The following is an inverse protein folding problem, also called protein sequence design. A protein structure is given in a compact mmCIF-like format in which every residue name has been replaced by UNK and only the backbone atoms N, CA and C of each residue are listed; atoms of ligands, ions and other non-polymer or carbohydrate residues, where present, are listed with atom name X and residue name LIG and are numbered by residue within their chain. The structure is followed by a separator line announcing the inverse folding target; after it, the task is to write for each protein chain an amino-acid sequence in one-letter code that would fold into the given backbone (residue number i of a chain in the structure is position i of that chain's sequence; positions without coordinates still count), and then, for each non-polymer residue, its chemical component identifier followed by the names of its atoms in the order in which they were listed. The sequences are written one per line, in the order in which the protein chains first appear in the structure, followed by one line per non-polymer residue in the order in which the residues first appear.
data_IF_248901961711
#
_entry.id   IF_248901961711
#
_cell.length_a   1.000
_cell.length_b   1.000
_cell.length_c   1.000
_cell.angle_alpha   90.00
_cell.angle_beta   90.00
_cell.angle_gamma   90.00
#
_symmetry.space_group_name_H-M   'P 1'
#
loop_
_entity.id
_entity.type
_entity.pdbx_description
1 polymer ?
#
# COMPACT_ATOMS: atom_id res chain seq x y z
N UNK A 1 -67.90 6.73 9.74
CA UNK A 1 -68.51 7.96 10.66
C UNK A 1 -67.97 8.82 9.06
N UNK A 2 -69.18 9.49 8.15
CA UNK A 2 -69.30 10.52 7.47
C UNK A 2 -68.06 11.70 8.19
N UNK A 3 -66.70 11.67 7.70
CA UNK A 3 -66.06 12.99 8.10
C UNK A 3 -66.71 13.83 7.69
N UNK A 4 -67.21 14.45 8.71
CA UNK A 4 -67.13 15.96 8.18
C UNK A 4 -66.49 16.74 6.95
N UNK A 5 -67.21 17.44 5.89
CA UNK A 5 -66.71 17.25 4.69
C UNK A 5 -65.59 18.92 5.12
N UNK A 6 -64.27 18.76 5.10
CA UNK A 6 -63.52 20.30 6.22
C UNK A 6 -64.15 21.10 4.68
N UNK A 7 -64.18 22.68 4.88
CA UNK A 7 -64.57 23.84 4.43
C UNK A 7 -63.22 25.13 4.86
N UNK A 8 -62.29 24.65 3.82
CA UNK A 8 -61.24 25.62 4.77
C UNK A 8 -60.95 27.60 4.77
N UNK A 9 -62.08 27.85 3.73
CA UNK A 9 -62.20 28.81 3.47
C UNK A 9 -63.81 29.32 3.54
N UNK A 10 -64.60 30.72 4.01
CA UNK A 10 -65.79 31.20 4.44
C UNK A 10 -66.48 31.34 3.12
N UNK A 11 -65.98 31.34 2.23
CA UNK A 11 -66.71 31.67 0.64
C UNK A 11 -66.59 30.50 0.28
N UNK A 12 -66.01 29.47 0.29
CA UNK A 12 -66.36 27.80 -0.48
C UNK A 12 -67.29 27.39 0.29
N UNK A 13 -68.03 26.86 -0.62
CA UNK A 13 -69.56 25.96 -0.43
C UNK A 13 -69.60 24.13 -1.38
N UNK A 14 -70.64 23.39 -0.95
CA UNK A 14 -69.95 21.63 -1.97
C UNK A 14 -70.65 22.35 -3.52
N UNK A 15 -70.73 23.37 -3.79
CA UNK A 15 -71.30 23.63 -5.27
C UNK A 15 -70.16 24.27 -5.69
N UNK A 16 -69.16 25.14 -5.17
CA UNK A 16 -68.23 25.77 -5.51
C UNK A 16 -67.26 24.73 -6.67
N UNK A 17 -66.68 25.58 -7.75
CA UNK A 17 -65.95 24.90 -8.62
C UNK A 17 -64.84 24.60 -7.82
N UNK A 18 -64.30 23.65 -8.66
CA UNK A 18 -62.67 22.87 -8.78
C UNK A 18 -62.68 22.77 -6.39
N UNK A 19 -63.73 22.51 -6.08
CA UNK A 19 -63.97 22.69 -4.57
C UNK A 19 -62.52 21.72 -3.81
N UNK A 20 -62.72 20.49 -4.75
CA UNK A 20 -61.35 19.45 -4.21
C UNK A 20 -60.09 20.03 -4.45
N UNK A 21 -59.35 20.57 -5.42
CA UNK A 21 -58.61 21.31 -5.66
C UNK A 21 -58.19 22.81 -4.54
N UNK A 22 -59.32 23.25 -4.37
CA UNK A 22 -59.33 24.36 -2.99
C UNK A 22 -59.13 23.78 -1.82
N UNK A 23 -59.73 22.55 -1.31
CA UNK A 23 -59.49 22.28 -0.38
C UNK A 23 -57.74 21.51 -0.46
N UNK A 24 -57.26 20.96 -1.27
CA UNK A 24 -55.66 20.28 -1.44
C UNK A 24 -55.19 21.36 -1.45
N UNK A 25 -55.46 22.62 -1.84
CA UNK A 25 -54.44 23.50 -1.77
C UNK A 25 -54.38 24.32 -0.60
N UNK A 26 -55.18 24.34 0.40
CA UNK A 26 -55.11 24.72 1.81
C UNK A 26 -54.63 23.65 2.56
N UNK A 27 -55.02 22.74 2.51
CA UNK A 27 -54.49 21.11 3.11
C UNK A 27 -53.00 21.46 2.92
N UNK A 28 -52.45 21.44 1.58
CA UNK A 28 -51.00 21.52 1.60
C UNK A 28 -50.68 23.13 2.12
N UNK A 29 -51.25 24.11 2.61
CA UNK A 29 -50.50 25.02 2.82
C UNK A 29 -50.05 26.08 2.08
N UNK A 30 -50.38 25.68 0.84
CA UNK A 30 -50.19 26.76 -0.60
C UNK A 30 -51.11 27.92 -0.59
N UNK A 31 -52.56 27.64 -0.58
CA UNK A 31 -52.91 28.69 -0.35
C UNK A 31 -53.77 29.06 1.49
N UNK A 32 -53.71 29.74 2.04
CA UNK A 32 -54.15 30.30 3.25
C UNK A 32 -55.54 31.89 3.35
N UNK A 33 -55.85 31.86 1.81
CA UNK A 33 -56.79 32.66 2.00
C UNK A 33 -56.84 34.54 2.55
N UNK A 34 -57.38 35.06 2.37
CA UNK A 34 -57.66 36.12 2.84
C UNK A 34 -58.12 36.24 4.14
N UNK A 35 -57.51 37.07 4.86
CA UNK A 35 -58.13 36.96 6.49
C UNK A 35 -58.90 38.29 6.67
N UNK A 36 -60.48 37.89 7.41
CA UNK A 36 -61.29 38.80 7.69
C UNK A 36 -61.18 39.64 8.83
N UNK A 37 -60.16 39.28 10.07
CA UNK A 37 -59.60 39.46 11.09
C UNK A 37 -60.72 38.83 12.12
N UNK A 38 -61.95 38.32 11.84
CA UNK A 38 -62.31 37.50 12.89
C UNK A 38 -61.69 35.80 12.86
N UNK A 39 -60.64 36.07 12.51
CA UNK A 39 -60.38 34.34 12.47
C UNK A 39 -59.98 33.42 11.24
N UNK A 40 -61.37 34.06 10.51
CA UNK A 40 -61.53 33.21 9.23
C UNK A 40 -60.79 33.71 8.11
N UNK A 41 -61.04 32.84 6.94
CA UNK A 41 -59.68 33.68 5.72
C UNK A 41 -61.44 32.99 4.91
N UNK A 42 -61.23 34.05 3.20
CA UNK A 42 -61.81 33.53 2.22
C UNK A 42 -60.99 33.10 1.01
N UNK A 43 -61.30 32.48 -0.13
CA UNK A 43 -60.24 31.92 -0.93
C UNK A 43 -60.38 33.43 -2.27
N UNK A 44 -61.71 33.86 -2.52
CA UNK A 44 -61.71 34.38 -3.84
C UNK A 44 -62.03 33.81 -4.96
N UNK A 45 -62.31 32.63 -5.17
CA UNK A 45 -61.79 31.57 -6.43
C UNK A 45 -62.36 32.31 -7.77
N UNK A 46 -63.22 33.77 -8.20
CA UNK A 46 -63.13 34.19 -9.09
C UNK A 46 -62.36 35.14 -9.04
N UNK A 47 -61.36 35.60 -8.29
CA UNK A 47 -60.33 36.47 -8.18
C UNK A 47 -59.14 36.34 -9.38
N UNK A 48 -58.53 37.31 -10.03
CA UNK A 48 -57.25 37.12 -11.01
C UNK A 48 -56.28 36.52 -10.49
N UNK A 49 -55.39 35.97 -10.21
CA UNK A 49 -53.98 35.60 -9.42
C UNK A 49 -53.14 36.97 -9.78
N UNK A 50 -52.63 37.66 -8.63
CA UNK A 50 -51.60 38.86 -9.27
C UNK A 50 -50.18 37.72 -9.15
N UNK A 51 -49.34 38.47 -9.78
CA UNK A 51 -47.57 38.13 -9.55
C UNK A 51 -47.12 37.51 -8.29
N UNK A 52 -47.47 38.61 -7.54
CA UNK A 52 -47.17 38.55 -5.54
C UNK A 52 -47.86 37.25 -4.84
N UNK A 53 -48.96 36.96 -5.12
CA UNK A 53 -49.75 36.09 -4.61
C UNK A 53 -49.13 34.50 -5.26
N UNK A 54 -48.55 34.90 -6.77
CA UNK A 54 -48.25 33.12 -7.26
C UNK A 54 -46.85 33.11 -6.77
N UNK A 55 -45.77 34.31 -6.57
CA UNK A 55 -44.54 34.14 -5.65
C UNK A 55 -45.00 33.20 -4.15
N UNK A 56 -45.87 34.07 -3.63
CA UNK A 56 -46.26 33.36 -2.25
C UNK A 56 -46.72 31.53 -2.76
N UNK A 57 -47.56 31.24 -3.24
CA UNK A 57 -47.54 29.88 -3.89
C UNK A 57 -46.54 29.32 -4.24
N UNK A 58 -45.84 29.10 -5.12
CA UNK A 58 -44.37 28.81 -5.51
C UNK A 58 -43.34 28.37 -4.85
N UNK A 59 -43.48 29.22 -3.79
CA UNK A 59 -42.58 29.34 -2.82
C UNK A 59 -42.92 28.28 -1.30
N UNK A 60 -44.64 28.52 -1.12
CA UNK A 60 -44.94 27.65 -0.13
C UNK A 60 -44.55 25.95 -1.01
N UNK A 61 -45.25 25.88 -2.28
CA UNK A 61 -45.12 24.61 -2.91
C UNK A 61 -43.41 23.93 -2.78
N UNK A 62 -42.58 24.96 -3.24
CA UNK A 62 -40.82 24.77 -3.15
C UNK A 62 -40.61 24.07 -1.59
N UNK A 63 -41.28 24.96 -0.45
CA UNK A 63 -40.70 24.03 0.83
C UNK A 63 -41.77 22.93 0.79
N UNK A 64 -42.56 22.44 0.63
CA UNK A 64 -43.18 20.97 0.60
C UNK A 64 -42.09 20.36 -0.19
N UNK A 65 -41.43 20.38 -1.20
CA UNK A 65 -40.63 19.81 -1.74
C UNK A 65 -39.42 19.78 -1.33
N UNK A 66 -38.94 19.75 -0.36
CA UNK A 66 -38.39 20.60 0.83
C UNK A 66 -37.19 21.35 -0.06
N UNK A 67 -37.18 22.06 -1.10
CA UNK A 67 -35.91 22.98 -1.92
C UNK A 67 -35.76 23.79 -1.05
N UNK A 68 -34.25 23.62 -1.07
CA UNK A 68 -32.82 24.59 -0.19
C UNK A 68 -33.32 25.56 0.03
N UNK A 69 -33.25 25.99 0.99
CA UNK A 69 -33.90 28.02 1.79
C UNK A 69 -35.25 27.91 1.81
N UNK A 70 -36.00 27.37 0.99
CA UNK A 70 -37.35 27.68 0.46
C UNK A 70 -38.33 28.35 1.95
N UNK A 71 -38.14 27.12 2.52
CA UNK A 71 -39.09 27.68 4.27
C UNK A 71 -38.48 28.47 5.08
N UNK A 72 -37.16 28.51 5.19
CA UNK A 72 -36.35 29.17 5.92
C UNK A 72 -35.87 30.76 5.82
N UNK A 73 -35.62 30.93 4.39
CA UNK A 73 -35.31 31.83 3.88
C UNK A 73 -35.43 33.56 4.17
N UNK A 74 -34.35 33.92 4.70
CA UNK A 74 -34.35 35.43 5.26
C UNK A 74 -33.48 36.42 4.25
N UNK A 75 -34.42 37.61 3.59
CA UNK A 75 -33.95 38.28 2.60
C UNK A 75 -32.72 39.29 3.35
N UNK A 76 -31.17 39.13 2.69
CA UNK A 76 -30.13 40.06 2.90
C UNK A 76 -30.28 41.12 2.05
N UNK A 77 -29.10 42.51 2.38
CA UNK A 77 -29.35 43.53 2.10
C UNK A 77 -28.98 43.77 0.66
N UNK A 78 -28.39 42.91 0.05
CA UNK A 78 -28.33 42.58 -1.69
C UNK A 78 -29.86 42.24 -2.12
N UNK A 79 -30.55 41.46 -1.56
CA UNK A 79 -32.00 41.18 -2.13
C UNK A 79 -33.07 41.86 -2.26
N UNK A 80 -33.01 42.89 -1.14
CA UNK A 80 -33.71 44.06 -0.84
C UNK A 80 -33.45 45.19 -2.08
N UNK A 81 -32.51 44.98 -2.42
CA UNK A 81 -31.64 45.78 -4.04
C UNK A 81 -32.53 45.54 -5.32
N UNK A 82 -32.89 43.85 -5.00
CA UNK A 82 -33.17 43.22 -6.37
C UNK A 82 -34.49 43.46 -7.45
N UNK A 83 -35.31 44.47 -6.56
CA UNK A 83 -36.45 45.02 -7.61
C UNK A 83 -36.91 46.36 -6.71
N UNK A 84 -37.23 47.26 -7.67
CA UNK A 84 -37.05 49.14 -7.54
C UNK A 84 -38.54 48.95 -6.07
N UNK A 85 -39.89 48.49 -6.79
CA UNK A 85 -40.86 48.39 -6.33
C UNK A 85 -41.29 47.32 -5.41
N UNK A 86 -40.19 46.82 -4.83
CA UNK A 86 -40.28 45.33 -3.71
C UNK A 86 -39.42 45.85 -2.24
N UNK A 87 -40.40 46.21 -1.77
CA UNK A 87 -39.74 46.91 -0.44
C UNK A 87 -40.13 46.00 1.35
N UNK A 88 -40.51 46.03 2.36
CA UNK A 88 -40.73 45.40 3.57
C UNK A 88 -42.27 45.26 3.99
N UNK A 89 -43.16 46.39 3.07
CA UNK A 89 -44.07 47.14 3.23
C UNK A 89 -45.12 46.02 1.98
N UNK A 90 -44.50 45.85 1.35
CA UNK A 90 -44.92 45.17 -0.03
C UNK A 90 -45.04 43.51 0.24
N UNK A 91 -46.35 43.33 0.07
CA UNK A 91 -47.51 42.23 0.22
C UNK A 91 -46.38 41.19 -0.15
N UNK A 92 -46.34 39.94 0.22
CA UNK A 92 -45.41 38.45 0.31
C UNK A 92 -43.88 39.18 -0.37
N UNK A 93 -43.09 40.21 0.05
CA UNK A 93 -42.04 40.60 -0.45
C UNK A 93 -40.88 39.37 -0.49
N UNK A 94 -41.27 38.74 0.66
CA UNK A 94 -39.78 37.88 1.11
C UNK A 94 -39.95 36.38 -0.13
N UNK A 95 -41.20 36.11 -0.37
CA UNK A 95 -41.64 35.29 -1.45
C UNK A 95 -41.37 35.28 -2.57
N UNK A 96 -41.48 36.71 -3.15
CA UNK A 96 -40.98 37.52 -4.27
C UNK A 96 -39.49 37.39 -4.24
N UNK A 97 -38.57 38.09 -3.29
CA UNK A 97 -37.07 38.04 -3.23
C UNK A 97 -36.69 36.72 -3.28
N UNK A 98 -37.31 35.42 -2.64
CA UNK A 98 -36.73 34.00 -2.75
C UNK A 98 -36.68 33.78 -4.06
N UNK A 99 -38.00 33.64 -4.75
CA UNK A 99 -38.35 33.53 -6.35
C UNK A 99 -36.82 33.92 -7.08
N UNK A 100 -36.39 34.91 -6.98
CA UNK A 100 -35.34 35.97 -7.33
C UNK A 100 -33.88 35.12 -7.28
N UNK A 101 -33.98 35.14 -5.89
CA UNK A 101 -32.64 34.26 -5.41
C UNK A 101 -32.36 33.13 -6.14
N UNK A 102 -33.15 32.40 -6.28
CA UNK A 102 -33.67 30.81 -6.96
C UNK A 102 -33.57 31.51 -8.60
N UNK A 103 -33.82 32.55 -8.87
CA UNK A 103 -33.73 32.51 -10.45
C UNK A 103 -35.47 32.27 -11.01
N UNK A 104 -36.46 32.09 -10.36
CA UNK A 104 -37.56 31.66 -10.56
C UNK A 104 -38.28 32.55 -11.40
N UNK A 105 -37.84 33.79 -11.14
CA UNK A 105 -38.34 35.17 -11.05
C UNK A 105 -37.16 35.95 -11.67
N UNK A 106 -37.20 36.30 -13.00
CA UNK A 106 -36.11 37.76 -13.46
C UNK A 106 -36.46 39.04 -12.78
N UNK A 107 -38.09 39.18 -12.76
CA UNK A 107 -38.45 40.54 -12.76
C UNK A 107 -38.54 40.98 -14.38
N UNK A 108 -39.18 42.41 -14.44
CA UNK A 108 -38.93 42.90 -15.59
C UNK A 108 -37.54 43.73 -15.44
N UNK A 109 -37.60 44.12 -17.24
CA UNK A 109 -36.22 44.65 -17.74
C UNK A 109 -35.62 46.24 -17.41
N UNK A 110 -36.47 46.95 -16.64
CA UNK A 110 -36.68 48.00 -15.70
C UNK A 110 -36.59 47.80 -14.32
N UNK A 111 -35.87 46.66 -13.82
CA UNK A 111 -35.44 46.41 -12.66
C UNK A 111 -36.97 46.42 -11.39
N UNK A 112 -38.29 46.06 -11.91
CA UNK A 112 -39.63 45.95 -11.10
C UNK A 112 -40.28 44.38 -11.18
N UNK A 113 -40.87 44.09 -10.27
CA UNK A 113 -41.18 42.92 -10.24
C UNK A 113 -43.10 42.69 -10.42
N UNK A 114 -43.28 43.94 -10.08
CA UNK A 114 -44.83 44.62 -10.68
C UNK A 114 -46.07 43.63 -10.19
N UNK A 115 -45.68 43.49 -8.57
CA UNK A 115 -46.63 42.55 -7.83
C UNK A 115 -48.32 42.31 -8.19
N UNK A 116 -48.63 43.22 -8.30
CA UNK A 116 -50.34 43.60 -8.39
C UNK A 116 -50.13 43.44 -10.02
N UNK A 117 -49.37 43.27 -10.75
CA UNK A 117 -50.12 42.90 -12.09
C UNK A 117 -50.97 41.63 -12.55
N UNK A 118 -51.50 41.19 -12.87
CA UNK A 118 -52.32 40.08 -13.14
C UNK A 118 -50.91 38.65 -13.87
N UNK A 119 -51.07 37.35 -13.63
CA UNK A 119 -50.45 36.77 -14.10
C UNK A 119 -50.30 36.40 -15.52
N UNK A 120 -50.19 37.28 -16.59
CA UNK A 120 -50.13 36.34 -17.85
C UNK A 120 -49.64 34.98 -17.75
N UNK A 121 -50.32 34.01 -19.00
CA UNK A 121 -49.96 32.72 -19.07
C UNK A 121 -48.43 32.41 -19.21
N UNK A 122 -47.79 33.17 -20.17
CA UNK A 122 -46.77 33.15 -20.52
C UNK A 122 -45.58 33.61 -19.20
N UNK A 123 -45.71 34.08 -17.96
CA UNK A 123 -45.33 34.38 -16.98
C UNK A 123 -44.83 33.08 -15.97
N UNK A 124 -46.71 32.70 -16.11
CA UNK A 124 -46.70 31.20 -15.15
C UNK A 124 -45.83 30.09 -15.87
N UNK A 125 -46.11 30.28 -17.16
CA UNK A 125 -44.99 28.99 -17.76
C UNK A 125 -44.11 28.93 -17.05
N UNK A 126 -42.96 30.20 -17.51
CA UNK A 126 -41.39 30.56 -16.80
C UNK A 126 -41.81 30.11 -15.64
N UNK A 127 -42.33 30.48 -14.59
CA UNK A 127 -42.57 30.31 -13.05
C UNK A 127 -42.48 28.60 -13.21
N UNK A 128 -43.89 28.20 -13.63
CA UNK A 128 -43.58 26.96 -13.31
C UNK A 128 -42.40 25.87 -13.47
N UNK A 129 -42.22 26.49 -15.38
CA UNK A 129 -40.43 25.43 -15.47
C UNK A 129 -39.58 25.67 -14.93
N UNK A 130 -39.39 26.52 -14.13
CA UNK A 130 -38.08 27.09 -13.20
C UNK A 130 -38.47 26.38 -11.98
N UNK A 131 -39.37 26.27 -11.78
CA UNK A 131 -39.35 25.94 -10.51
C UNK A 131 -39.09 24.25 -10.39
N UNK A 132 -40.06 23.56 -11.72
CA UNK A 132 -39.76 21.94 -12.01
C UNK A 132 -38.32 21.98 -12.31
N UNK A 133 -37.75 22.86 -12.38
CA UNK A 133 -36.04 22.85 -12.82
C UNK A 133 -35.79 22.24 -11.40
N UNK A 134 -35.94 22.82 -10.07
CA UNK A 134 -35.76 22.96 -9.00
C UNK A 134 -36.19 21.57 -8.03
N UNK A 135 -37.38 21.59 -8.35
CA UNK A 135 -38.37 20.08 -8.03
C UNK A 135 -37.81 19.08 -8.47
N UNK A 136 -37.25 19.05 -9.95
CA UNK A 136 -36.85 17.33 -10.27
C UNK A 136 -35.73 17.24 -10.56
N UNK A 137 -34.61 18.44 -9.34
CA UNK A 137 -33.15 18.00 -9.67
C UNK A 137 -32.90 17.09 -9.27
N UNK A 138 -32.56 15.88 -9.85
CA UNK A 138 -31.86 14.40 -9.37
C UNK A 138 -30.54 14.80 -8.97
N UNK A 139 -30.37 14.68 -8.23
CA UNK A 139 -28.55 14.18 -7.49
C UNK A 139 -28.37 13.32 -8.41
N UNK A 140 -27.52 12.64 -9.06
CA UNK A 140 -27.10 11.61 -10.16
C UNK A 140 -26.10 11.18 -9.29
N UNK A 141 -26.29 10.13 -8.29
CA UNK A 141 -24.58 9.13 -8.35
C UNK A 141 -24.57 8.77 -9.21
N UNK A 142 -23.18 9.26 -9.63
CA UNK A 142 -22.54 8.19 -10.31
C UNK A 142 -21.56 7.54 -9.93
N UNK A 143 -21.41 6.27 -9.80
CA UNK A 143 -19.99 5.02 -9.80
C UNK A 143 -18.95 5.64 -10.74
N UNK A 144 -18.14 6.34 -9.98
CA UNK A 144 -16.61 7.01 -10.88
C UNK A 144 -15.63 5.82 -10.34
N UNK A 145 -14.68 5.29 -11.06
CA UNK A 145 -13.53 4.45 -11.28
C UNK A 145 -12.81 5.51 -10.84
N UNK A 146 -12.00 6.23 -9.60
CA UNK A 146 -11.31 6.75 -9.79
C UNK A 146 -9.45 6.18 -8.93
N UNK A 147 -9.83 4.63 -9.46
CA UNK A 147 -8.72 4.11 -9.57
C UNK A 147 -8.85 2.76 -10.31
N UNK A 148 -7.98 2.36 -11.60
CA UNK A 148 -8.36 0.75 -11.91
C UNK A 148 -7.99 -0.40 -11.04
N UNK A 149 -8.53 -1.42 -11.28
CA UNK A 149 -7.56 -2.52 -10.46
C UNK A 149 -6.51 -3.07 -11.26
N UNK A 150 -5.37 -3.14 -10.38
CA UNK A 150 -4.13 -3.55 -11.05
C UNK A 150 -3.60 -4.54 -9.85
N UNK A 151 -2.58 -4.97 -10.62
CA UNK A 151 -1.75 -6.52 -10.01
C UNK A 151 -0.50 -5.86 -10.09
N UNK A 152 0.06 -6.26 -8.75
CA UNK A 152 1.28 -5.58 -8.04
C UNK A 152 1.81 -7.07 -7.78
N UNK A 153 3.35 -6.88 -8.47
CA UNK A 153 4.53 -7.75 -7.97
C UNK A 153 5.01 -7.83 -6.40
N UNK A 154 4.95 -8.28 -5.33
CA UNK A 154 5.22 -8.21 -4.61
C UNK A 154 6.95 -9.52 -4.12
N UNK A 155 7.75 -9.33 -3.55
CA UNK A 155 8.62 -10.52 -3.34
C UNK A 155 8.32 -11.23 -2.09
N UNK A 156 7.79 -12.72 -3.00
CA UNK A 156 7.40 -13.22 -1.89
C UNK A 156 8.55 -14.10 -0.87
N UNK A 157 9.79 -14.60 -1.76
CA UNK A 157 11.08 -14.68 -0.72
C UNK A 157 12.28 -13.65 -1.31
N UNK A 158 12.86 -13.43 -0.61
CA UNK A 158 13.84 -12.29 -0.83
C UNK A 158 14.96 -13.12 -1.43
N UNK A 159 15.83 -12.89 -2.40
CA UNK A 159 17.08 -13.29 -2.80
C UNK A 159 18.09 -13.52 -1.47
N UNK A 160 19.21 -14.51 -1.92
CA UNK A 160 19.81 -14.99 -0.38
C UNK A 160 20.98 -16.11 -1.03
N UNK A 161 22.14 -15.63 0.05
CA UNK A 161 23.02 -16.39 -0.31
C UNK A 161 23.23 -17.47 0.27
N UNK A 162 23.95 -18.66 0.01
CA UNK A 162 23.89 -19.69 0.90
C UNK A 162 25.42 -20.09 0.82
N UNK A 163 26.18 -20.19 2.01
CA UNK A 163 27.84 -20.18 2.31
C UNK A 163 27.80 -22.06 2.83
N UNK A 164 28.10 -22.72 1.60
CA UNK A 164 28.87 -24.12 1.48
C UNK A 164 29.61 -24.28 1.92
N UNK A 165 30.36 -24.73 3.26
CA UNK A 165 31.76 -24.32 3.98
C UNK A 165 32.32 -25.69 3.11
N UNK A 166 33.74 -25.53 2.88
CA UNK A 166 34.80 -26.37 2.39
C UNK A 166 34.95 -27.60 2.85
N UNK A 167 34.80 -28.54 2.29
CA UNK A 167 34.87 -30.17 2.50
C UNK A 167 36.63 -30.74 2.84
N UNK A 168 36.89 -30.71 4.07
CA UNK A 168 38.53 -30.98 4.28
C UNK A 168 38.75 -32.32 4.43
N UNK A 169 39.95 -32.87 4.55
CA UNK A 169 40.42 -34.18 4.87
C UNK A 169 41.75 -33.95 5.67
N UNK A 170 41.86 -34.72 6.80
CA UNK A 170 43.11 -34.55 7.27
C UNK A 170 43.81 -36.23 6.88
N UNK A 171 45.20 -36.05 6.03
CA UNK A 171 45.78 -37.05 5.60
C UNK A 171 46.93 -37.07 6.67
N UNK A 172 47.46 -38.41 7.08
CA UNK A 172 48.25 -38.68 7.44
C UNK A 172 49.47 -39.28 6.94
N UNK A 173 51.03 -38.47 6.92
CA UNK A 173 52.11 -38.96 6.43
C UNK A 173 52.83 -39.36 7.22
N UNK A 174 53.73 -40.98 7.19
CA UNK A 174 54.30 -41.54 8.02
C UNK A 174 56.03 -40.66 8.14
N UNK A 175 56.44 -41.01 9.09
CA UNK A 175 57.51 -40.53 9.06
C UNK A 175 58.81 -41.25 8.68
N UNK A 176 59.24 -40.45 7.70
CA UNK A 176 60.79 -41.28 7.01
C UNK A 176 61.96 -40.85 7.94
N UNK A 177 62.27 -42.61 8.02
CA UNK A 177 63.31 -42.71 8.63
C UNK A 177 64.45 -43.56 8.12
N UNK A 178 65.61 -43.22 8.41
CA UNK A 178 66.57 -44.63 7.87
C UNK A 178 67.43 -45.05 9.08
N UNK A 179 68.01 -46.65 8.69
CA UNK A 179 68.81 -46.75 10.14
C UNK A 179 70.25 -46.59 10.09
N UNK A 180 70.99 -45.84 10.86
CA UNK A 180 72.24 -45.73 11.23
C UNK A 180 73.30 -46.83 11.80
N UNK A 181 74.03 -47.06 11.61
CA UNK A 181 74.87 -48.09 12.53
C UNK A 181 75.18 -47.47 13.80
N UNK A 182 75.17 -48.01 14.88
CA UNK A 182 75.79 -47.20 16.06
C UNK A 182 77.53 -48.11 16.52
N UNK A 183 78.29 -47.32 16.96
CA UNK A 183 79.80 -47.75 17.10
C UNK A 183 79.82 -47.66 18.77
N UNK A 184 80.34 -48.87 19.10
CA UNK A 184 80.71 -48.61 21.24
C UNK A 184 81.80 -49.08 20.79
N UNK A 185 83.20 -48.30 21.77
CA UNK A 185 83.86 -48.78 22.16
C UNK A 185 84.09 -50.10 22.83
N UNK A 186 84.95 -51.12 22.28
CA UNK A 186 84.54 -52.22 23.23
C UNK A 186 86.14 -53.02 23.44
N UNK A 187 86.59 -54.44 24.08
CA UNK A 187 87.85 -54.76 24.16
C UNK A 187 87.45 -56.18 23.84
N UNK A 188 87.95 -56.04 22.60
CA UNK A 188 87.99 -57.56 21.59
C UNK A 188 89.49 -57.71 20.95
N UNK A 189 89.43 -58.69 20.41
CA UNK A 189 90.20 -59.09 19.11
C UNK A 189 90.09 -58.36 17.81
N UNK A 190 91.32 -57.88 17.73
CA UNK A 190 91.61 -56.71 16.22
C UNK A 190 92.87 -56.91 15.86
N UNK A 191 92.28 -56.81 14.26
CA UNK A 191 93.57 -56.89 13.28
C UNK A 191 94.20 -55.83 13.43
N UNK A 192 95.60 -55.87 13.68
CA UNK A 192 96.45 -53.99 13.64
C UNK A 192 97.46 -54.80 12.37
N UNK A 193 97.01 -53.54 11.67
CA UNK A 193 98.24 -53.04 10.51
C UNK A 193 99.32 -52.41 10.77
N UNK A 194 100.49 -52.48 10.02
CA UNK A 194 101.68 -51.76 10.25
C UNK A 194 101.58 -50.38 10.36
N UNK A 195 100.28 -49.39 9.53
CA UNK A 195 100.54 -48.17 9.63
C UNK A 195 99.82 -47.71 10.40
N UNK A 196 99.10 -48.63 11.53
CA UNK A 196 98.61 -48.13 12.75
C UNK A 196 97.11 -48.48 12.68
N UNK A 197 96.46 -48.62 11.76
CA UNK A 197 94.71 -48.80 11.64
C UNK A 197 94.41 -50.06 12.40
N UNK A 198 93.42 -50.09 12.64
CA UNK A 198 92.51 -51.42 13.67
C UNK A 198 91.32 -51.63 13.36
N UNK A 199 90.86 -52.55 13.25
CA UNK A 199 89.66 -53.30 12.77
C UNK A 199 89.68 -54.25 13.93
N UNK A 200 88.41 -54.24 14.22
CA UNK A 200 87.79 -55.64 14.87
C UNK A 200 87.38 -56.36 14.09
N UNK A 201 88.37 -57.95 14.68
CA UNK A 201 88.65 -58.91 14.04
C UNK A 201 86.99 -59.63 13.03
N UNK A 202 86.41 -59.37 13.99
CA UNK A 202 84.29 -59.31 13.86
C UNK A 202 84.13 -59.02 13.01
N UNK A 203 84.02 -57.22 12.73
CA UNK A 203 83.69 -56.43 11.84
C UNK A 203 84.70 -56.86 10.65
N UNK A 204 85.46 -56.78 10.82
CA UNK A 204 86.69 -57.54 9.59
C UNK A 204 86.04 -58.82 8.73
N UNK A 205 86.03 -59.78 9.50
CA UNK A 205 85.15 -60.76 9.12
C UNK A 205 83.53 -60.59 8.33
N UNK A 206 82.92 -59.57 8.29
CA UNK A 206 81.81 -59.34 7.80
C UNK A 206 81.57 -58.20 6.39
N UNK A 207 82.83 -58.06 6.03
CA UNK A 207 83.34 -57.12 5.28
C UNK A 207 83.65 -58.13 3.91
N UNK A 208 82.75 -58.16 2.58
CA UNK A 208 82.79 -59.07 1.20
C UNK A 208 84.58 -59.12 0.86
N UNK A 209 84.73 -60.75 0.24
CA UNK A 209 85.94 -61.19 -0.03
C UNK A 209 86.42 -60.01 -0.59
N UNK A 210 86.49 -58.84 -1.78
CA UNK A 210 86.44 -58.37 -2.47
C UNK A 210 87.02 -56.51 -1.15
N UNK A 211 86.21 -56.47 -0.21
CA UNK A 211 86.40 -55.22 0.71
C UNK A 211 87.30 -56.15 1.74
N UNK A 212 87.62 -56.81 2.20
CA UNK A 212 88.54 -57.33 2.73
C UNK A 212 89.89 -57.42 2.10
N UNK A 213 89.66 -57.46 0.95
CA UNK A 213 91.30 -57.62 0.21
C UNK A 213 91.49 -56.56 0.00
N UNK A 214 90.56 -55.17 -0.38
CA UNK A 214 91.12 -53.76 -1.07
C UNK A 214 91.48 -53.02 0.72
N UNK A 215 90.52 -53.51 1.58
CA UNK A 215 91.18 -52.88 3.01
C UNK A 215 92.89 -53.32 3.49
N UNK A 216 92.90 -54.93 2.99
CA UNK A 216 94.32 -55.61 3.39
C UNK A 216 95.32 -54.47 2.54
N UNK A 217 95.20 -54.54 1.02
CA UNK A 217 96.25 -53.97 0.17
C UNK A 217 96.28 -52.41 0.39
N UNK A 218 95.34 -51.80 1.42
CA UNK A 218 95.14 -50.46 1.35
C UNK A 218 96.48 -50.14 2.78
N UNK A 219 95.94 -51.10 3.68
CA UNK A 219 96.85 -51.21 5.09
C UNK A 219 98.51 -52.40 5.12
N UNK A 220 98.64 -52.49 3.53
CA UNK A 220 100.10 -53.46 3.36
C UNK A 220 100.21 -54.57 3.61
N UNK A 221 98.64 -55.08 3.60
CA UNK A 221 98.44 -56.53 3.42
C UNK A 221 98.58 -57.39 4.42
N UNK A 222 99.40 -57.59 5.40
CA UNK A 222 100.03 -57.95 6.75
C UNK A 222 99.27 -57.45 7.79
N UNK A 223 98.90 -58.45 8.40
CA UNK A 223 97.96 -57.64 9.96
C UNK A 223 98.59 -58.78 11.04
N UNK A 224 98.53 -58.37 12.50
CA UNK A 224 98.59 -58.94 13.36
C UNK A 224 96.80 -59.05 14.40
N UNK A 225 97.04 -59.84 14.98
CA UNK A 225 95.69 -60.29 15.53
C UNK A 225 96.14 -60.50 17.46
N UNK A 226 95.96 -59.13 17.71
CA UNK A 226 96.24 -58.67 19.32
C UNK A 226 94.32 -58.24 19.90
N UNK A 227 94.69 -58.89 21.33
CA UNK A 227 93.87 -58.14 22.31
C UNK A 227 93.76 -56.23 22.19
N UNK A 228 92.25 -55.78 21.89
CA UNK A 228 92.58 -54.53 21.96
C UNK A 228 91.15 -53.88 22.05
N UNK A 229 91.28 -51.98 22.21
CA UNK A 229 89.96 -51.65 21.93
C UNK A 229 89.70 -51.21 20.19
N UNK A 230 88.34 -50.84 19.86
CA UNK A 230 88.28 -51.18 18.38
C UNK A 230 86.88 -50.83 18.55
N UNK A 231 86.32 -49.91 17.96
CA UNK A 231 84.76 -49.86 17.47
C UNK A 231 83.82 -50.85 16.98
N UNK A 232 83.02 -51.22 17.78
CA UNK A 232 82.80 -52.48 17.51
C UNK A 232 81.05 -52.28 17.04
N UNK A 233 80.54 -52.73 15.87
CA UNK A 233 78.94 -52.25 15.58
C UNK A 233 77.84 -53.29 16.89
N UNK A 234 77.63 -52.18 17.25
CA UNK A 234 76.81 -53.05 18.78
C UNK A 234 75.38 -52.78 18.31
N UNK A 235 74.74 -52.31 17.14
CA UNK A 235 73.54 -51.92 16.67
C UNK A 235 73.11 -51.50 15.63
N UNK A 236 71.45 -50.97 15.69
CA UNK A 236 71.62 -49.72 14.80
C UNK A 236 70.68 -49.02 15.27
N UNK A 237 70.74 -47.71 14.72
CA UNK A 237 69.54 -46.86 15.79
C UNK A 237 68.31 -46.06 14.53
N UNK A 238 67.08 -45.99 14.74
CA UNK A 238 66.18 -44.94 13.98
C UNK A 238 66.47 -43.35 13.78
N UNK A 239 66.72 -43.10 12.69
CA UNK A 239 67.34 -41.34 12.88
C UNK A 239 65.99 -41.26 11.93
N UNK A 240 65.24 -40.46 12.56
CA UNK A 240 63.81 -39.54 11.71
C UNK A 240 64.38 -38.93 11.13
N UNK A 241 64.33 -38.61 9.53
CA UNK A 241 64.86 -37.34 8.55
C UNK A 241 63.77 -36.76 8.77
N UNK A 242 62.54 -36.75 8.77
CA UNK A 242 61.31 -36.25 8.70
C UNK A 242 60.13 -36.92 9.50
N UNK A 243 59.66 -36.24 10.02
CA UNK A 243 59.03 -36.53 11.55
C UNK A 243 57.20 -36.82 11.05
N UNK A 244 56.45 -37.62 11.21
CA UNK A 244 55.23 -38.25 11.06
C UNK A 244 54.40 -36.37 11.48
N UNK A 245 53.62 -36.22 9.83
CA UNK A 245 52.99 -35.05 10.20
C UNK A 245 51.85 -35.08 9.44
N UNK A 246 50.30 -34.31 10.04
CA UNK A 246 49.26 -34.29 9.28
C UNK A 246 48.97 -32.33 8.55
N UNK A 247 48.54 -33.66 7.54
CA UNK A 247 47.91 -32.23 6.12
C UNK A 247 47.07 -32.26 6.11
N UNK A 248 46.04 -30.89 6.56
CA UNK A 248 44.35 -30.81 6.08
C UNK A 248 44.58 -30.68 4.94
N UNK A 249 44.33 -31.51 4.08
CA UNK A 249 43.59 -31.17 2.28
C UNK A 249 42.14 -30.81 2.20
N UNK A 250 42.25 -29.47 1.44
CA UNK A 250 40.95 -28.80 0.90
C UNK A 250 40.32 -30.14 -0.51
N UNK A 251 39.73 -30.76 -0.04
CA UNK A 251 38.94 -31.88 -1.10
C UNK A 251 37.64 -31.02 -2.16
N UNK A 252 36.80 -30.03 -1.35
CA UNK A 252 35.84 -29.18 -1.81
C UNK A 252 36.30 -27.37 -1.23
N UNK A 253 36.54 -26.90 -2.38
CA UNK A 253 36.55 -25.11 -1.81
C UNK A 253 35.40 -25.02 -1.00
N UNK A 254 35.44 -23.89 -0.34
CA UNK A 254 34.19 -22.81 0.16
C UNK A 254 33.44 -22.63 -1.25
N UNK A 255 32.22 -22.81 -1.11
CA UNK A 255 31.27 -22.03 -2.46
C UNK A 255 30.17 -21.45 -2.06
N UNK A 256 30.29 -20.07 -2.66
CA UNK A 256 28.43 -19.12 -2.45
C UNK A 256 27.33 -19.80 -3.76
N UNK A 257 25.91 -20.13 -3.20
CA UNK A 257 25.43 -19.81 -4.24
C UNK A 257 24.39 -19.13 -3.82
N UNK A 258 24.13 -18.63 -5.18
CA UNK A 258 23.13 -17.12 -4.68
C UNK A 258 21.75 -18.11 -5.50
N UNK A 259 21.02 -17.47 -4.38
CA UNK A 259 19.36 -18.01 -4.74
C UNK A 259 18.72 -16.96 -5.27
N UNK A 260 18.10 -16.78 -6.41
CA UNK A 260 17.21 -15.86 -6.58
C UNK A 260 15.94 -15.43 -5.87
N UNK A 261 15.57 -14.15 -5.81
CA UNK A 261 13.81 -14.06 -5.45
C UNK A 261 12.89 -14.61 -5.82
N UNK A 262 11.88 -14.81 -5.43
CA UNK A 262 10.88 -15.06 -5.91
C UNK A 262 9.68 -14.07 -5.97
N UNK A 263 8.57 -13.98 -6.79
CA UNK A 263 7.66 -13.08 -6.61
C UNK A 263 6.52 -14.07 -6.77
N UNK A 264 5.42 -12.78 -5.84
CA UNK A 264 3.88 -13.40 -6.09
C UNK A 264 2.84 -11.98 -6.52
N UNK A 265 1.77 -12.40 -7.43
CA UNK A 265 1.19 -11.40 -7.68
C UNK A 265 0.30 -10.85 -6.57
N UNK A 266 -0.37 -9.82 -6.15
CA UNK A 266 -1.18 -8.94 -5.33
C UNK A 266 -2.29 -8.34 -5.99
N UNK A 267 -3.55 -9.12 -6.25
CA UNK A 267 -4.63 -7.91 -7.18
C UNK A 267 -5.48 -6.97 -6.12
N UNK A 268 -5.21 -5.93 -6.85
CA UNK A 268 -6.29 -4.51 -5.90
C UNK A 268 -7.39 -4.80 -7.00
N UNK A 269 -8.30 -4.67 -6.03
CA UNK A 269 -9.45 -4.23 -6.93
C UNK A 269 -9.45 -2.85 -7.05
N UNK A 270 -10.40 -2.12 -8.01
CA UNK A 270 -10.26 -1.04 -8.38
C UNK A 270 -11.25 -0.22 -7.62
N UNK A 271 -10.61 0.75 -6.96
CA UNK A 271 -11.44 1.93 -6.02
C UNK A 271 -12.62 2.95 -6.92
N UNK A 272 -13.74 2.50 -6.14
CA UNK A 272 -14.70 3.23 -7.08
C UNK A 272 -15.40 4.25 -6.13
N UNK A 273 -15.48 5.74 -6.13
CA UNK A 273 -15.93 6.60 -5.34
C UNK A 273 -17.53 7.13 -6.23
N UNK A 274 -18.45 7.27 -5.20
CA UNK A 274 -19.61 8.02 -5.08
C UNK A 274 -19.21 9.10 -5.83
N UNK A 275 -19.39 9.96 -6.70
CA UNK A 275 -19.93 11.07 -6.94
C UNK A 275 -20.95 11.14 -7.22
N UNK A 276 -21.39 12.59 -6.81
CA UNK A 276 -23.07 13.13 -7.05
C UNK A 276 -22.70 14.22 -7.79
N UNK A 277 -22.96 13.81 -9.10
CA UNK A 277 -23.02 15.21 -10.17
C UNK A 277 -24.98 15.69 -9.89
N UNK A 278 -25.31 17.00 -9.61
CA UNK A 278 -26.26 17.56 -10.02
C UNK A 278 -26.55 17.91 -11.08
N UNK A 279 -26.98 17.34 -12.43
CA UNK A 279 -27.57 17.82 -13.26
C UNK A 279 -28.88 18.89 -13.19
N UNK A 280 -29.13 19.42 -14.21
CA UNK A 280 -29.93 20.62 -14.07
C UNK A 280 -30.28 21.65 -12.82
N UNK A 281 -29.37 21.43 -11.86
CA UNK A 281 -29.41 22.36 -10.55
C UNK A 281 -28.96 23.82 -10.98
N UNK A 282 -29.93 24.61 -11.07
CA UNK A 282 -29.32 26.37 -11.11
C UNK A 282 -29.17 26.45 -9.52
N UNK A 283 -28.26 26.61 -8.83
CA UNK A 283 -27.90 27.23 -8.06
C UNK A 283 -28.06 28.99 -7.80
#
# INVERSE_FOLDING_TARGET
MLSAVHLPFRDVDLTTPHLDDIRWLADAGISTGWPLGDGTSVFRGMGTVVRQDMAAFLRREAARFGIANAKGYKPGATDWKRFKDVDRSTPHAEDILWLASTGITTGYADGTFRGMTPVYRQDMAAFIHRLDDHINCEAKVTRVVVQEAWDEQVVDTPAWDEVIPAVTKVVHHDAVTHEEPVYETKKTLVQRYPDGFIIAADEFSKLSGIEQFKLEMAHGGHCTFIPGYAQVQTGTRIVVDTPAWDETVVITPEQTVHHEATYKTVHHDAVIENRTEFSNCRI
#
